data_IF_796201338355
#
_entry.id   IF_796201338355
#
_cell.length_a   1.000
_cell.length_b   1.000
_cell.length_c   1.000
_cell.angle_alpha   90.00
_cell.angle_beta   90.00
_cell.angle_gamma   90.00
#
_symmetry.space_group_name_H-M   'P 1'
#
loop_
_entity.id
_entity.type
_entity.pdbx_description
1 polymer ?
#
# COMPACT_ATOMS: atom_id res chain seq x y z
N UNK A 1 24.29 17.51 4.42
CA UNK A 1 23.31 17.02 3.53
C UNK A 1 22.26 16.04 3.68
N UNK A 2 21.28 16.33 3.90
CA UNK A 2 20.33 14.90 4.32
C UNK A 2 20.25 13.77 3.09
N UNK A 3 20.70 12.86 3.23
CA UNK A 3 20.77 11.34 1.70
C UNK A 3 18.98 11.37 1.53
N UNK A 4 19.03 10.83 0.22
CA UNK A 4 17.81 9.92 0.03
C UNK A 4 17.00 8.81 1.12
N UNK A 5 18.01 8.65 1.53
CA UNK A 5 17.16 6.87 2.92
C UNK A 5 17.03 8.12 4.13
N UNK A 6 17.66 8.90 4.14
CA UNK A 6 17.26 9.75 5.52
C UNK A 6 15.94 10.69 5.09
N UNK A 7 15.86 11.36 4.19
CA UNK A 7 14.79 12.25 3.34
C UNK A 7 13.57 11.00 3.72
N UNK A 8 13.44 9.85 3.46
CA UNK A 8 12.35 9.09 3.25
C UNK A 8 12.04 8.41 4.77
N UNK A 9 13.52 8.03 5.40
CA UNK A 9 13.19 7.82 7.12
C UNK A 9 12.22 8.94 7.89
N UNK A 10 12.55 10.31 7.47
CA UNK A 10 12.01 11.67 8.11
C UNK A 10 10.65 11.24 7.47
N UNK A 11 10.51 11.32 6.20
CA UNK A 11 9.39 11.56 6.00
C UNK A 11 8.32 10.02 6.30
N UNK A 12 8.67 9.29 6.00
CA UNK A 12 7.86 8.07 7.06
C UNK A 12 7.62 8.29 8.83
N UNK A 13 8.56 8.60 9.15
CA UNK A 13 8.29 8.61 10.38
C UNK A 13 7.28 10.22 10.48
N UNK A 14 7.65 11.55 9.76
CA UNK A 14 6.49 11.74 10.31
C UNK A 14 5.30 11.92 9.89
N UNK A 15 5.01 10.89 8.47
CA UNK A 15 3.77 10.71 8.10
C UNK A 15 3.12 9.45 9.79
N UNK A 16 3.94 8.60 10.14
CA UNK A 16 3.21 7.66 11.37
C UNK A 16 3.01 8.91 12.50
N UNK A 17 3.62 9.61 12.81
CA UNK A 17 3.33 11.05 13.94
C UNK A 17 2.11 11.74 13.58
N UNK A 18 1.80 12.01 12.17
CA UNK A 18 0.42 12.64 11.97
C UNK A 18 -0.66 11.65 12.54
N UNK A 19 -0.84 10.75 11.18
CA UNK A 19 -1.46 9.47 11.31
C UNK A 19 -1.97 8.87 12.34
N UNK A 20 -0.78 9.39 13.58
CA UNK A 20 -1.12 8.69 15.31
C UNK A 20 -1.98 9.89 15.71
N UNK A 21 -1.56 11.49 15.38
CA UNK A 21 -2.53 12.02 15.92
C UNK A 21 -3.85 12.11 15.47
N UNK A 22 -4.34 11.77 14.04
CA UNK A 22 -5.81 11.82 13.33
C UNK A 22 -6.73 10.96 13.45
N UNK A 23 -6.19 9.65 13.93
CA UNK A 23 -6.07 8.40 14.07
C UNK A 23 -5.21 7.42 15.49
N UNK A 24 -6.50 7.89 16.57
CA UNK A 24 -5.59 7.84 17.62
C UNK A 24 -5.33 6.02 17.92
N UNK A 25 -6.30 5.18 17.85
CA UNK A 25 -6.12 3.36 17.27
C UNK A 25 -4.79 2.96 16.75
N UNK A 26 -4.16 3.86 15.48
CA UNK A 26 -2.67 3.39 14.79
C UNK A 26 -1.64 3.45 15.87
N UNK A 27 -2.00 4.47 17.28
CA UNK A 27 -0.89 4.39 18.49
C UNK A 27 -0.99 3.38 19.06
N UNK A 28 -2.22 2.94 19.34
CA UNK A 28 -2.56 1.35 19.86
C UNK A 28 -1.44 0.55 19.37
N UNK A 29 -1.71 0.17 17.94
CA UNK A 29 -1.96 -0.65 16.56
C UNK A 29 0.26 -0.92 16.77
N UNK A 30 0.60 0.56 17.00
CA UNK A 30 2.15 1.03 16.74
C UNK A 30 2.69 -0.19 18.15
N UNK A 31 2.38 0.76 18.93
CA UNK A 31 2.67 0.22 20.44
C UNK A 31 2.37 -1.09 20.31
N UNK A 32 1.25 -2.03 20.26
CA UNK A 32 1.05 -3.86 20.63
C UNK A 32 2.21 -4.34 19.29
N UNK A 33 2.50 -3.71 17.73
CA UNK A 33 3.23 -4.22 17.32
C UNK A 33 4.86 -3.87 17.61
N UNK A 34 5.22 -2.95 18.23
CA UNK A 34 6.82 -2.96 19.13
C UNK A 34 6.65 -4.14 20.14
N UNK A 35 5.72 -4.35 20.75
CA UNK A 35 5.74 -5.28 22.00
C UNK A 35 5.95 -6.63 21.51
N UNK A 36 4.88 -6.69 20.25
CA UNK A 36 4.66 -8.04 19.81
C UNK A 36 6.16 -8.88 19.00
N UNK A 37 7.17 -7.37 18.27
CA UNK A 37 8.12 -7.94 18.05
C UNK A 37 9.28 -8.19 18.71
N UNK A 38 9.15 -7.07 19.79
CA UNK A 38 10.09 -7.28 21.11
C UNK A 38 10.11 -8.74 21.67
N UNK A 39 8.75 -9.36 22.06
CA UNK A 39 8.69 -10.63 22.49
C UNK A 39 9.07 -11.76 21.62
N UNK A 40 8.98 -11.86 20.32
CA UNK A 40 8.92 -12.40 19.19
C UNK A 40 10.67 -12.62 19.11
N UNK A 41 11.25 -11.68 18.62
CA UNK A 41 13.23 -11.68 18.94
C UNK A 41 13.68 -12.19 20.04
N UNK A 42 13.10 -11.59 21.55
CA UNK A 42 13.14 -12.69 22.59
C UNK A 42 13.53 -14.21 22.72
N UNK A 43 11.90 -14.78 22.01
CA UNK A 43 11.91 -15.96 21.90
C UNK A 43 12.20 -16.68 20.67
N UNK A 44 12.85 -15.96 19.59
CA UNK A 44 13.97 -16.24 18.70
C UNK A 44 14.63 -15.94 17.99
N UNK A 45 15.53 -15.74 19.06
CA UNK A 45 16.60 -14.60 18.90
C UNK A 45 17.93 -14.96 17.59
N UNK A 46 17.63 -16.55 17.48
CA UNK A 46 18.56 -17.44 15.67
C UNK A 46 17.61 -16.59 14.63
N UNK A 47 16.57 -16.69 14.52
CA UNK A 47 15.10 -16.71 13.38
C UNK A 47 14.78 -15.44 12.99
N UNK A 48 14.50 -14.39 13.93
CA UNK A 48 13.21 -13.27 14.43
C UNK A 48 14.01 -12.39 12.92
N UNK A 49 15.34 -12.31 12.76
CA UNK A 49 16.19 -11.00 12.32
C UNK A 49 16.80 -11.52 10.55
N UNK A 50 16.11 -12.63 10.02
CA UNK A 50 16.01 -13.74 8.97
C UNK A 50 15.33 -12.71 7.73
N UNK A 51 14.26 -11.69 8.15
CA UNK A 51 13.41 -11.29 7.42
C UNK A 51 13.65 -9.96 7.25
N UNK A 52 15.34 -9.64 7.55
CA UNK A 52 15.40 -8.03 8.14
C UNK A 52 15.66 -7.48 9.34
N UNK A 53 16.56 -6.98 9.81
CA UNK A 53 16.89 -6.18 11.05
C UNK A 53 16.05 -5.81 12.14
N UNK A 54 16.00 -6.31 13.33
CA UNK A 54 14.81 -5.37 13.89
C UNK A 54 14.36 -4.10 13.81
N UNK A 55 15.76 -3.63 13.41
CA UNK A 55 15.48 -1.97 13.37
C UNK A 55 14.46 -1.64 12.15
N UNK A 56 15.17 -2.60 11.11
CA UNK A 56 14.22 -1.90 9.57
C UNK A 56 12.95 -2.68 10.29
N UNK A 57 12.54 -3.86 10.60
CA UNK A 57 11.20 -4.04 10.86
C UNK A 57 10.29 -3.43 11.77
N UNK A 58 10.79 -2.53 12.51
CA UNK A 58 10.33 -1.24 13.62
C UNK A 58 9.77 0.05 12.76
N UNK A 59 10.79 0.25 11.84
CA UNK A 59 10.46 1.26 11.14
C UNK A 59 9.93 1.01 9.67
N UNK A 60 10.16 0.02 9.55
CA UNK A 60 9.05 -0.66 8.17
C UNK A 60 7.69 -0.40 8.19
N UNK A 61 7.22 0.57 7.46
CA UNK A 61 5.92 0.96 7.16
C UNK A 61 5.32 0.96 5.38
N UNK A 62 3.83 0.72 5.30
CA UNK A 62 3.65 1.15 4.19
C UNK A 62 2.33 2.30 3.87
N UNK A 63 1.85 3.29 3.21
CA UNK A 63 0.82 3.77 3.42
C UNK A 63 0.35 3.58 1.53
N UNK A 64 -1.18 4.00 2.30
CA UNK A 64 -1.85 4.09 0.30
C UNK A 64 -2.71 5.33 0.74
N UNK A 65 -2.15 5.96 -0.74
CA UNK A 65 -3.14 7.42 -1.05
C UNK A 65 -3.69 7.01 -2.33
N UNK A 66 -4.55 8.21 -2.23
CA UNK A 66 -5.38 7.99 -3.70
C UNK A 66 -5.52 9.35 -4.44
N UNK A 67 -5.59 9.00 -5.74
CA UNK A 67 -5.58 10.14 -6.78
C UNK A 67 -6.46 10.66 -7.62
N UNK A 68 -6.88 11.29 -8.56
CA UNK A 68 -7.98 11.48 -9.98
C UNK A 68 -7.66 11.48 -10.97
N UNK A 69 -6.50 12.22 -10.85
CA UNK A 69 -6.03 12.15 -13.04
C UNK A 69 -4.72 11.78 -12.86
N UNK A 70 -4.17 11.43 -14.32
CA UNK A 70 -2.87 11.22 -14.52
C UNK A 70 -2.03 12.38 -14.45
N UNK A 71 -2.47 13.44 -14.37
CA UNK A 71 -1.58 14.79 -13.79
C UNK A 71 -1.26 14.62 -12.47
N UNK A 72 -2.01 14.21 -11.41
CA UNK A 72 -2.19 13.70 -9.96
C UNK A 72 -1.23 12.83 -10.16
N UNK A 73 -1.13 11.24 -10.87
CA UNK A 73 -0.20 10.48 -10.59
C UNK A 73 0.54 11.34 -10.94
N UNK A 74 1.07 11.77 -12.34
CA UNK A 74 2.76 12.37 -12.36
C UNK A 74 3.38 13.01 -11.12
N UNK A 75 2.54 13.65 -10.75
CA UNK A 75 2.97 14.59 -9.53
C UNK A 75 3.68 13.87 -8.05
N UNK A 76 2.93 12.59 -8.12
CA UNK A 76 2.79 11.95 -7.07
C UNK A 76 4.09 11.01 -7.23
N UNK A 77 4.44 10.67 -8.68
CA UNK A 77 5.74 10.17 -8.81
C UNK A 77 7.05 10.87 -8.95
N UNK A 78 7.03 12.12 -9.39
CA UNK A 78 7.88 13.55 -9.12
C UNK A 78 8.09 13.29 -7.67
N UNK A 79 6.95 13.75 -6.36
CA UNK A 79 7.08 13.56 -5.14
C UNK A 79 8.02 12.55 -4.72
N UNK A 80 7.85 11.17 -4.84
CA UNK A 80 8.30 9.87 -4.47
C UNK A 80 9.50 9.67 -5.27
N UNK A 81 9.74 10.26 -6.18
CA UNK A 81 10.99 10.53 -6.81
C UNK A 81 12.15 11.18 -5.61
N UNK A 82 11.38 12.30 -5.11
CA UNK A 82 12.65 12.80 -4.25
C UNK A 82 12.70 12.27 -2.94
N UNK A 83 12.08 10.99 -2.29
CA UNK A 83 12.53 10.01 -1.44
C UNK A 83 13.03 9.10 -1.89
N UNK A 84 13.33 8.71 -3.13
CA UNK A 84 14.41 7.71 -3.41
C UNK A 84 13.42 6.29 -4.30
N UNK A 85 11.93 6.57 -4.08
CA UNK A 85 10.86 5.41 -4.30
C UNK A 85 10.23 5.70 -5.78
N UNK A 86 10.16 4.29 -6.75
CA UNK A 86 10.00 4.32 -7.89
C UNK A 86 8.53 3.66 -8.01
N UNK A 87 7.88 3.74 -8.63
CA UNK A 87 6.52 2.83 -9.51
C UNK A 87 7.05 1.25 -9.64
N UNK A 88 6.68 0.70 -9.01
CA UNK A 88 6.72 -1.38 -8.69
C UNK A 88 5.79 -1.93 -9.09
N UNK A 89 5.22 -3.07 -10.12
CA UNK A 89 4.34 -3.10 -10.00
C UNK A 89 2.94 -2.71 -10.85
N UNK A 90 1.85 -3.50 -11.17
CA UNK A 90 0.76 -3.00 -11.72
C UNK A 90 -0.52 -3.49 -11.36
N UNK A 91 -1.13 -2.78 -10.65
CA UNK A 91 -2.49 -3.25 -9.88
C UNK A 91 -3.89 -2.89 -10.50
N UNK A 92 -4.76 -3.79 -11.45
CA UNK A 92 -5.84 -3.34 -12.03
C UNK A 92 -7.05 -3.63 -11.09
N UNK A 93 -7.43 -2.86 -9.95
CA UNK A 93 -8.29 -3.30 -9.44
C UNK A 93 -9.66 -3.05 -9.63
N UNK A 94 -10.14 -2.90 -10.88
CA UNK A 94 -11.23 -3.02 -11.58
C UNK A 94 -11.66 -4.15 -12.40
N UNK A 95 -10.73 -5.31 -11.76
CA UNK A 95 -10.96 -6.68 -12.06
C UNK A 95 -10.94 -6.85 -11.13
N UNK A 96 -11.06 -6.47 -10.00
CA UNK A 96 -11.49 -7.56 -8.68
C UNK A 96 -13.11 -7.25 -8.77
N UNK A 97 -13.32 -8.35 -7.49
CA UNK A 97 -14.84 -9.01 -7.04
C UNK A 97 -14.95 -8.36 -5.74
N UNK A 98 -16.13 -7.87 -5.30
CA UNK A 98 -16.73 -6.38 -6.49
C UNK A 98 -15.61 -5.53 -7.22
N UNK A 99 -15.97 -5.20 -8.44
CA UNK A 99 -14.57 -4.46 -8.81
C UNK A 99 -14.33 -2.55 -8.47
N UNK A 100 -13.28 -2.08 -8.50
CA UNK A 100 -12.97 -0.63 -8.24
C UNK A 100 -12.63 -0.44 -9.07
N UNK A 101 -13.04 1.46 -9.02
CA UNK A 101 -12.95 1.88 -10.41
C UNK A 101 -11.28 2.69 -10.41
N UNK A 102 -10.40 1.92 -9.83
CA UNK A 102 -9.03 2.47 -9.81
C UNK A 102 -7.85 1.45 -10.56
N UNK A 103 -6.72 1.87 -11.06
CA UNK A 103 -5.28 1.77 -11.64
C UNK A 103 -4.27 1.62 -10.27
N UNK A 104 -3.73 0.90 -10.13
CA UNK A 104 -2.67 1.36 -8.59
C UNK A 104 -1.15 0.80 -9.09
N UNK A 105 0.01 1.46 -8.89
CA UNK A 105 1.29 1.19 -8.68
C UNK A 105 1.95 1.23 -6.96
N UNK A 106 3.10 0.50 -6.46
CA UNK A 106 3.56 0.47 -5.35
C UNK A 106 5.22 1.74 -5.80
N UNK A 107 5.19 2.91 -4.94
CA UNK A 107 6.41 3.21 -4.79
C UNK A 107 6.78 3.39 -3.83
N UNK A 108 8.10 2.64 -4.11
CA UNK A 108 9.37 1.74 -2.93
C UNK A 108 10.70 2.23 -3.45
N UNK A 109 11.77 2.30 -2.64
CA UNK A 109 13.08 1.73 -3.13
C UNK A 109 13.25 0.82 -3.55
N UNK A 110 13.97 0.58 -5.03
CA UNK A 110 14.30 -0.56 -5.41
C UNK A 110 15.96 -0.89 -5.43
N UNK A 111 16.82 -0.22 -4.87
CA UNK A 111 18.32 -0.54 -4.90
C UNK A 111 18.41 -1.51 -3.57
N UNK A 112 18.48 -2.47 -3.37
CA UNK A 112 18.17 -3.72 -1.79
C UNK A 112 19.24 -2.73 -0.67
N UNK A 113 19.73 -1.90 -0.49
CA UNK A 113 20.69 -1.48 0.27
C UNK A 113 20.01 -0.25 0.68
N UNK A 114 18.93 0.49 -0.03
CA UNK A 114 17.89 1.16 0.11
C UNK A 114 16.81 0.66 1.04
N UNK A 115 16.40 -0.42 0.46
CA UNK A 115 15.55 -0.84 1.22
C UNK A 115 15.93 -1.55 2.68
N UNK A 116 17.13 -2.22 2.63
CA UNK A 116 17.81 -2.18 4.26
C UNK A 116 17.87 -1.01 4.70
N UNK A 117 18.25 -0.07 4.38
CA UNK A 117 18.22 1.00 5.26
C UNK A 117 16.59 1.80 5.46
N UNK A 118 15.58 1.92 4.30
CA UNK A 118 14.54 1.76 4.88
C UNK A 118 13.39 1.41 3.61
N UNK A 119 12.65 0.70 3.88
CA UNK A 119 11.49 -0.06 2.79
C UNK A 119 10.43 0.62 2.77
N UNK A 120 10.35 2.10 3.09
CA UNK A 120 8.59 2.74 3.10
C UNK A 120 8.42 2.40 1.64
N UNK A 121 7.27 2.34 2.20
CA UNK A 121 6.65 2.20 0.42
C UNK A 121 5.39 3.03 0.60
N UNK A 122 4.64 3.07 -0.94
CA UNK A 122 3.58 4.01 -0.67
C UNK A 122 2.24 3.26 -1.96
N UNK A 123 1.24 2.93 -1.90
CA UNK A 123 0.51 1.88 -2.51
C UNK A 123 -0.11 3.13 -3.15
N UNK A 124 -0.25 3.62 -4.65
CA UNK A 124 -0.92 4.73 -5.29
C UNK A 124 -1.92 4.49 -6.13
N UNK A 125 -3.55 4.57 -5.92
CA UNK A 125 -4.40 4.52 -6.87
C UNK A 125 -4.79 5.52 -7.83
N UNK A 126 -4.68 5.27 -8.83
CA UNK A 126 -5.80 6.39 -9.77
C UNK A 126 -7.10 6.48 -10.23
N UNK A 127 -8.26 6.87 -10.18
CA UNK A 127 -9.58 6.79 -10.66
C UNK A 127 -9.06 6.83 -12.30
N UNK A 128 -10.34 5.47 -12.68
CA UNK A 128 -10.16 5.52 -13.84
C UNK A 128 -11.82 6.23 -14.33
N UNK A 129 -11.64 7.36 -14.61
CA UNK A 129 -12.76 8.27 -14.71
C UNK A 129 -13.78 7.99 -15.58
N UNK A 130 -12.66 7.71 -16.65
CA UNK A 130 -13.50 7.19 -18.38
C UNK A 130 -13.82 5.81 -18.53
N UNK A 131 -13.72 5.01 -17.62
CA UNK A 131 -14.09 3.84 -17.66
C UNK A 131 -15.76 3.46 -17.66
N UNK A 132 -16.28 3.14 -18.86
CA UNK A 132 -17.90 3.53 -18.47
C UNK A 132 -18.76 2.33 -17.71
N UNK A 133 -18.00 1.58 -17.82
CA UNK A 133 -18.46 0.22 -16.24
C UNK A 133 -18.47 0.99 -14.88
N UNK A 134 -18.38 2.38 -14.68
CA UNK A 134 -18.58 2.78 -13.40
C UNK A 134 -19.12 4.88 -13.75
N UNK A 135 -18.73 5.38 -14.86
CA UNK A 135 -18.80 6.37 -14.96
C UNK A 135 -19.49 6.35 -16.17
N UNK A 136 -20.70 7.58 -16.35
CA UNK A 136 -21.53 7.15 -17.61
C UNK A 136 -20.96 8.80 -17.95
N UNK A 137 -21.11 9.59 -19.18
CA UNK A 137 -20.64 10.48 -20.13
C UNK A 137 -20.56 11.60 -19.01
N UNK A 138 -21.72 11.78 -18.74
CA UNK A 138 -22.20 13.19 -17.73
C UNK A 138 -21.57 13.15 -16.42
N UNK A 139 -21.72 12.13 -15.74
CA UNK A 139 -20.77 11.88 -14.58
C UNK A 139 -19.22 12.39 -14.61
N UNK A 140 -18.93 11.21 -15.68
CA UNK A 140 -17.38 11.65 -15.93
C UNK A 140 -17.04 13.26 -16.61
N UNK A 141 -17.65 13.89 -17.07
CA UNK A 141 -17.84 15.29 -17.28
C UNK A 141 -17.66 16.02 -16.28
N UNK A 142 -18.64 15.95 -15.13
CA UNK A 142 -18.71 16.68 -13.54
C UNK A 142 -17.60 15.71 -12.96
N UNK A 143 -17.08 15.09 -12.61
CA UNK A 143 -15.80 14.51 -12.21
C UNK A 143 -14.86 15.33 -12.96
N UNK A 144 -14.28 15.29 -14.06
CA UNK A 144 -13.16 15.92 -14.69
C UNK A 144 -13.20 17.32 -14.53
N UNK A 145 -14.28 17.69 -14.14
CA UNK A 145 -14.51 19.77 -14.09
C UNK A 145 -13.79 19.86 -12.80
N UNK A 146 -14.54 18.99 -11.50
CA UNK A 146 -14.17 19.05 -10.41
C UNK A 146 -12.33 18.83 -10.12
N UNK A 147 -12.37 17.62 -10.41
CA UNK A 147 -10.75 16.89 -10.23
C UNK A 147 -9.72 18.15 -11.30
N UNK A 148 -9.98 18.94 -12.69
CA UNK A 148 -9.34 19.95 -12.60
C UNK A 148 -9.22 20.85 -12.46
N UNK A 149 -9.96 21.65 -11.25
CA UNK A 149 -9.73 22.61 -10.25
C UNK A 149 -9.37 22.57 -9.31
N UNK A 150 -8.66 21.69 -8.65
CA UNK A 150 -7.99 21.29 -7.87
C UNK A 150 -6.46 21.28 -8.06
N UNK A 151 -5.65 21.54 -6.94
CA UNK A 151 -4.25 21.19 -6.72
C UNK A 151 -4.05 20.65 -5.63
N UNK A 152 -3.57 19.73 -6.26
CA UNK A 152 -3.09 18.40 -4.37
C UNK A 152 -1.53 19.06 -4.32
N UNK A 153 -0.54 19.15 -4.74
CA UNK A 153 1.10 19.21 -4.85
C UNK A 153 1.35 20.63 -4.91
N UNK A 154 1.56 21.52 -3.79
CA UNK A 154 2.53 22.44 -4.28
C UNK A 154 3.96 22.71 -5.40
N UNK A 155 3.82 24.02 -6.22
CA UNK A 155 4.88 23.52 -6.73
C UNK A 155 6.41 23.60 -6.25
N UNK A 156 6.41 24.59 -4.77
CA UNK A 156 7.63 24.18 -4.26
C UNK A 156 7.70 22.39 -3.87
N UNK A 157 7.01 22.01 -3.30
CA UNK A 157 7.12 20.99 -2.88
C UNK A 157 7.32 20.30 -4.50
N UNK A 158 6.63 19.97 -5.37
CA UNK A 158 7.28 19.32 -6.85
C UNK A 158 9.24 19.53 -6.87
N UNK A 159 9.21 21.18 -6.45
CA UNK A 159 10.48 21.79 -6.74
C UNK A 159 11.67 21.42 -6.20
N UNK A 160 11.23 20.87 -5.02
CA UNK A 160 12.19 20.18 -3.89
C UNK A 160 12.23 18.84 -3.75
N UNK A 161 11.31 17.92 -4.59
CA UNK A 161 11.28 16.77 -4.59
C UNK A 161 12.69 16.70 -5.71
N UNK A 162 12.29 17.18 -7.19
CA UNK A 162 13.14 17.28 -8.38
C UNK A 162 14.16 17.44 -7.55
N UNK A 163 14.85 18.47 -6.72
CA UNK A 163 16.29 18.86 -6.43
C UNK A 163 16.78 17.73 -5.69
N UNK A 164 15.93 16.98 -5.08
CA UNK A 164 16.06 15.94 -4.04
C UNK A 164 16.48 14.74 -4.95
N UNK A 165 15.91 14.43 -6.00
CA UNK A 165 15.80 13.32 -6.30
C UNK A 165 17.51 13.61 -7.79
N UNK A 166 17.88 14.84 -8.08
CA UNK A 166 18.70 14.88 -9.07
C UNK A 166 19.75 15.01 -8.65
N UNK A 167 19.98 15.66 -6.53
CA UNK A 167 21.08 15.91 -6.39
C UNK A 167 21.73 14.66 -5.18
N UNK A 168 20.80 13.79 -4.97
CA UNK A 168 20.89 12.31 -4.15
C UNK A 168 20.24 12.54 -2.96
N UNK A 169 19.68 14.36 -2.23
CA UNK A 169 19.65 14.38 -1.30
C UNK A 169 19.21 16.05 -1.20
N UNK A 170 19.25 16.44 0.19
CA UNK A 170 18.94 17.44 0.32
C UNK A 170 19.82 18.79 1.43
N UNK A 171 20.42 19.70 1.49
CA UNK A 171 20.80 20.24 2.66
C UNK A 171 19.57 20.57 3.66
N UNK A 172 20.31 20.60 4.80
CA UNK A 172 19.32 20.73 6.21
C UNK A 172 17.70 21.23 6.03
N UNK A 173 17.93 22.77 5.90
CA UNK A 173 16.82 23.10 5.91
C UNK A 173 16.06 23.21 4.77
N UNK A 174 16.89 22.46 3.48
CA UNK A 174 15.54 22.13 2.20
C UNK A 174 14.91 20.87 3.23
N UNK A 175 15.72 19.75 3.48
CA UNK A 175 15.16 18.69 3.88
C UNK A 175 13.78 18.64 4.61
N UNK A 176 14.17 19.57 5.83
CA UNK A 176 13.17 19.96 6.58
C UNK A 176 11.66 20.43 5.95
N UNK A 177 12.21 21.56 5.10
CA UNK A 177 11.11 21.89 4.40
C UNK A 177 10.01 20.72 3.64
N UNK A 178 10.93 19.83 2.80
CA UNK A 178 10.71 19.22 2.11
C UNK A 178 9.36 18.32 2.69
N UNK A 179 10.26 17.26 3.67
CA UNK A 179 9.52 16.46 4.69
C UNK A 179 7.94 17.16 5.32
N UNK A 180 7.98 18.71 5.92
CA UNK A 180 7.07 18.96 6.64
C UNK A 180 5.91 19.36 5.02
N UNK A 181 6.02 19.81 4.13
CA UNK A 181 5.42 20.20 3.03
C UNK A 181 4.87 19.23 2.45
N UNK A 182 5.90 17.91 2.28
CA UNK A 182 5.45 16.32 2.02
C UNK A 182 4.04 15.70 2.69
N UNK A 183 4.54 15.82 3.97
CA UNK A 183 3.54 15.55 5.15
C UNK A 183 2.37 16.14 5.10
N UNK A 184 2.31 17.26 4.93
CA UNK A 184 0.90 18.17 4.95
C UNK A 184 0.15 18.01 3.71
N UNK A 185 0.39 17.59 2.91
CA UNK A 185 -0.64 17.10 1.34
C UNK A 185 -1.12 15.91 2.07
N UNK A 186 -0.51 15.02 2.82
CA UNK A 186 -1.58 14.02 3.26
C UNK A 186 -2.21 13.91 4.48
N UNK A 187 -2.26 15.00 5.14
CA UNK A 187 -3.46 15.19 6.83
C UNK A 187 -4.89 15.69 6.08
N UNK A 188 -5.81 14.82 7.02
CA UNK A 188 -6.83 14.80 6.59
C UNK A 188 -7.51 16.39 6.56
N UNK A 189 -8.17 17.00 5.53
CA UNK A 189 -8.90 18.19 5.32
C UNK A 189 -9.89 18.64 6.29
N UNK A 190 -9.92 19.58 6.75
CA UNK A 190 -10.81 20.15 7.55
C UNK A 190 -12.26 21.06 6.26
N UNK A 191 -11.83 21.13 5.16
CA UNK A 191 -12.83 22.33 4.61
C UNK A 191 -13.88 20.88 4.13
N UNK A 192 -15.32 21.30 4.60
CA UNK A 192 -16.65 21.16 4.30
C UNK A 192 -16.63 20.45 2.64
N UNK A 193 -16.73 18.68 2.54
CA UNK A 193 -17.31 18.01 1.48
C UNK A 193 -18.58 18.30 1.04
N UNK A 194 -19.06 19.09 -0.19
CA UNK A 194 -20.05 18.74 -0.92
C UNK A 194 -20.80 17.13 -0.76
N UNK A 195 -21.86 17.71 0.28
CA UNK A 195 -22.78 16.28 0.37
C UNK A 195 -23.57 15.88 -0.80
N UNK A 196 -23.74 16.64 -1.91
CA UNK A 196 -24.57 16.07 -2.71
C UNK A 196 -23.93 15.18 -3.64
N UNK A 197 -22.43 16.16 -3.74
CA UNK A 197 -21.88 15.29 -5.33
C UNK A 197 -21.51 14.23 -4.25
N UNK A 198 -20.91 14.34 -3.35
CA UNK A 198 -20.34 13.13 -2.59
C UNK A 198 -21.25 11.80 -2.55
N UNK A 199 -22.53 12.01 -2.21
CA UNK A 199 -23.14 10.89 -2.45
C UNK A 199 -23.77 10.73 -3.57
N UNK A 200 -23.40 11.41 -4.77
CA UNK A 200 -23.86 10.63 -6.17
C UNK A 200 -22.55 10.11 -6.73
N UNK A 201 -21.28 10.77 -6.15
CA UNK A 201 -19.86 9.53 -6.21
C UNK A 201 -20.19 8.41 -5.82
N UNK A 202 -20.72 8.00 -4.69
CA UNK A 202 -20.61 6.74 -3.37
C UNK A 202 -21.49 6.36 -3.74
N UNK A 203 -22.71 6.21 -4.82
CA UNK A 203 -23.92 5.61 -5.72
C UNK A 203 -22.85 4.60 -6.93
N UNK A 204 -21.31 5.19 -7.14
CA UNK A 204 -20.43 4.16 -8.26
C UNK A 204 -20.09 3.33 -7.26
N UNK A 205 -18.72 4.27 -6.04
CA UNK A 205 -18.39 3.57 -5.37
C UNK A 205 -17.75 4.07 -4.41
N UNK A 206 -18.00 3.65 -3.12
CA UNK A 206 -17.44 4.71 -1.68
C UNK A 206 -15.45 5.08 -2.37
N UNK A 207 -15.04 4.73 -2.86
CA UNK A 207 -13.81 4.59 -3.00
C UNK A 207 -14.02 6.06 -4.20
N UNK A 208 -14.67 6.23 -5.37
CA UNK A 208 -14.83 7.05 -6.29
C UNK A 208 -15.55 8.43 -5.39
N UNK A 209 -16.33 8.04 -4.33
CA UNK A 209 -16.47 9.60 -3.36
C UNK A 209 -15.10 10.04 -2.79
N UNK A 210 -14.77 9.21 -2.28
CA UNK A 210 -13.37 9.63 -1.19
C UNK A 210 -12.41 9.92 -2.07
N UNK A 211 -12.11 9.74 -3.10
CA UNK A 211 -11.11 10.44 -4.42
C UNK A 211 -11.89 11.76 -4.86
N UNK A 212 -13.18 12.05 -5.86
CA UNK A 212 -13.85 12.41 -6.60
C UNK A 212 -14.58 13.62 -5.66
N UNK A 213 -14.81 13.43 -4.71
CA UNK A 213 -15.94 14.07 -3.65
C UNK A 213 -15.32 15.46 -3.08
N UNK A 214 -13.45 15.21 -2.69
CA UNK A 214 -12.93 15.65 -1.81
C UNK A 214 -11.78 16.84 -2.53
N UNK A 215 -11.13 18.23 -2.23
CA UNK A 215 -10.45 19.07 -2.32
C UNK A 215 -9.11 18.70 -2.52
N UNK A 216 -8.60 17.66 -1.47
CA UNK A 216 -7.56 16.97 -1.00
C UNK A 216 -6.88 15.80 -1.54
N UNK A 217 -6.08 14.84 -0.57
CA UNK A 217 -5.70 13.62 -0.59
C UNK A 217 -5.23 13.33 0.79
N UNK A 218 -4.97 11.95 1.48
CA UNK A 218 -4.88 11.87 2.74
C UNK A 218 -4.10 10.30 2.57
N UNK A 219 -4.06 9.82 3.89
CA UNK A 219 -3.46 8.58 4.14
C UNK A 219 -4.54 7.93 4.34
N UNK A 220 -5.19 7.29 3.17
CA UNK A 220 -6.02 6.21 3.92
C UNK A 220 -5.60 5.22 4.94
N UNK A 221 -4.43 4.51 5.03
CA UNK A 221 -4.29 4.06 6.09
C UNK A 221 -2.56 3.63 6.24
N UNK A 222 -1.90 3.48 7.09
CA UNK A 222 -0.45 3.39 7.03
C UNK A 222 -0.24 2.42 8.15
N UNK A 223 0.82 0.98 7.54
CA UNK A 223 0.69 -0.06 8.09
C UNK A 223 1.59 -0.42 8.73
N UNK A 224 1.92 -0.77 10.19
CA UNK A 224 3.06 -1.23 10.52
C UNK A 224 3.66 -2.75 10.01
N UNK A 225 4.87 -3.33 10.09
CA UNK A 225 5.16 -4.65 9.95
C UNK A 225 5.18 -5.29 11.61
N UNK A 226 4.35 -6.57 11.62
CA UNK A 226 4.56 -7.54 12.39
C UNK A 226 5.36 -8.39 12.52
N UNK A 227 5.96 -9.04 13.53
CA UNK A 227 6.75 -10.38 13.18
C UNK A 227 5.77 -11.45 13.36
N UNK A 228 5.07 -11.26 14.28
CA UNK A 228 3.77 -12.67 14.36
C UNK A 228 2.35 -11.73 14.68
N UNK A 229 1.81 -11.97 13.15
CA UNK A 229 0.70 -11.06 13.00
C UNK A 229 -0.55 -11.91 13.59
N UNK A 230 -0.97 -13.27 14.31
CA UNK A 230 -1.49 -14.14 14.81
C UNK A 230 -1.18 -13.69 16.52
N UNK A 231 -0.72 -13.41 16.97
CA UNK A 231 0.04 -12.77 18.65
C UNK A 231 -0.91 -11.80 18.45
N UNK A 232 -0.26 -10.34 17.15
CA UNK A 232 -1.01 -8.93 17.32
C UNK A 232 -2.45 -9.08 17.23
N UNK A 233 -3.01 -10.30 16.36
CA UNK A 233 -4.40 -10.30 15.68
C UNK A 233 -5.06 -10.30 17.71
N UNK A 234 -4.81 -11.26 18.02
CA UNK A 234 -4.91 -11.64 19.58
C UNK A 234 -5.03 -10.54 20.68
N UNK A 235 -3.99 -9.89 20.84
CA UNK A 235 -3.34 -8.47 21.70
C UNK A 235 -4.44 -7.50 21.19
N UNK A 236 -4.80 -7.31 20.03
CA UNK A 236 -5.55 -6.38 19.38
C UNK A 236 -6.53 -6.41 20.47
N UNK A 237 -7.36 -7.85 19.81
CA UNK A 237 -8.80 -8.40 20.08
C UNK A 237 -9.49 -8.23 21.36
N UNK A 238 -7.73 -8.59 22.46
CA UNK A 238 -7.89 -8.74 23.59
C UNK A 238 -8.33 -7.14 24.19
N UNK A 239 -7.58 -6.00 23.39
CA UNK A 239 -8.05 -4.85 23.98
C UNK A 239 -9.40 -4.05 23.70
N UNK A 240 -10.22 -4.97 23.16
CA UNK A 240 -11.63 -4.86 22.93
C UNK A 240 -12.09 -3.78 21.17
N UNK A 241 -10.44 -4.18 20.73
CA UNK A 241 -10.12 -3.43 19.12
C UNK A 241 -11.09 -4.57 18.02
N UNK A 242 -12.26 -3.85 17.47
CA UNK A 242 -12.87 -5.25 16.44
C UNK A 242 -11.79 -5.09 15.18
N UNK A 243 -10.90 -5.97 15.13
CA UNK A 243 -10.14 -7.11 13.98
C UNK A 243 -11.55 -7.64 13.08
N UNK A 244 -10.74 -7.52 11.74
CA UNK A 244 -11.33 -7.77 10.61
C UNK A 244 -11.53 -9.63 10.78
N UNK A 245 -12.99 -10.34 10.45
CA UNK A 245 -12.56 -11.77 10.57
C UNK A 245 -11.48 -12.94 10.02
N UNK A 246 -10.94 -12.21 9.59
CA UNK A 246 -9.95 -12.88 8.57
C UNK A 246 -8.48 -12.43 8.42
N UNK A 247 -7.27 -12.56 8.55
CA UNK A 247 -6.13 -12.54 8.06
C UNK A 247 -5.81 -12.99 6.89
N UNK A 248 -5.36 -12.01 5.60
CA UNK A 248 -5.55 -12.04 4.21
C UNK A 248 -4.05 -12.91 4.22
N UNK A 249 -3.85 -13.33 2.57
CA UNK A 249 -2.43 -13.71 2.73
C UNK A 249 -2.36 -15.28 2.77
N UNK A 250 -1.55 -15.50 2.87
CA UNK A 250 -1.16 -17.08 2.80
C UNK A 250 -1.95 -17.67 4.18
N UNK A 251 -2.37 -19.03 4.76
CA UNK A 251 -3.07 -19.37 6.01
C UNK A 251 -1.41 -19.87 7.20
N UNK A 252 -1.58 -19.81 7.78
CA UNK A 252 -1.01 -20.62 9.02
C UNK A 252 -0.35 -22.04 9.05
N UNK A 253 0.46 -22.02 8.27
CA UNK A 253 1.61 -23.11 8.33
C UNK A 253 2.38 -23.61 8.71
N UNK A 254 3.19 -24.98 8.63
CA UNK A 254 4.35 -25.19 8.92
C UNK A 254 5.56 -25.04 8.65
N UNK A 255 5.51 -24.17 7.13
CA UNK A 255 6.86 -24.04 6.30
C UNK A 255 7.27 -21.83 6.48
N UNK A 256 8.00 -22.16 5.57
CA UNK A 256 8.43 -20.57 5.84
C UNK A 256 7.58 -19.47 5.72
N UNK A 257 7.47 -18.19 6.29
CA UNK A 257 6.52 -17.41 5.68
C UNK A 257 7.05 -17.10 4.21
N UNK A 258 5.82 -16.74 3.44
CA UNK A 258 6.04 -16.35 1.82
C UNK A 258 4.96 -15.18 1.91
N UNK A 259 5.43 -14.28 0.87
CA UNK A 259 4.92 -12.99 0.51
C UNK A 259 4.58 -12.44 1.31
N UNK A 260 3.27 -11.71 2.05
CA UNK A 260 2.77 -11.33 3.49
C UNK A 260 1.32 -11.55 3.50
N UNK A 261 1.31 -12.07 4.90
CA UNK A 261 0.10 -11.19 5.09
C UNK A 261 -0.32 -10.29 6.09
N UNK A 262 -1.80 -10.42 5.90
CA UNK A 262 -2.21 -8.77 6.61
C UNK A 262 -3.62 -8.73 6.94
N UNK A 263 -4.20 -7.68 7.67
CA UNK A 263 -5.34 -7.91 8.46
C UNK A 263 -4.72 -6.33 8.88
N UNK A 264 -7.07 -6.02 9.24
CA UNK A 264 -7.02 -4.03 9.36
C UNK A 264 -8.21 -4.73 10.53
N UNK A 265 -7.97 -3.61 11.20
CA UNK A 265 -9.44 -3.05 11.89
C UNK A 265 -10.28 -1.87 11.80
N UNK A 266 -11.34 -1.95 11.83
CA UNK A 266 -12.41 -0.85 11.72
C UNK A 266 -11.88 0.41 12.08
N UNK A 267 -12.04 1.58 11.34
CA UNK A 267 -11.43 2.89 11.70
C UNK A 267 -12.97 3.15 12.36
N UNK A 268 -12.44 4.28 12.95
CA UNK A 268 -13.31 5.24 13.94
C UNK A 268 -14.14 6.27 12.82
N UNK A 269 -15.34 6.13 12.78
CA UNK A 269 -15.84 7.43 12.08
C UNK A 269 -15.81 8.86 12.22
N UNK A 270 -14.81 9.26 11.36
CA UNK A 270 -14.27 10.62 11.47
C UNK A 270 -15.25 11.88 11.51
N UNK A 271 -15.05 12.50 12.29
CA UNK A 271 -16.11 14.05 12.28
C UNK A 271 -15.61 14.41 11.21
N UNK A 272 -16.78 14.64 10.05
CA UNK A 272 -16.86 15.59 8.92
C UNK A 272 -17.39 16.74 8.72
N UNK A 273 -17.30 17.53 8.43
CA UNK A 273 -17.76 19.10 7.76
C UNK A 273 -18.61 18.63 6.92
N UNK A 274 -20.06 18.71 6.10
CA UNK A 274 -20.48 18.68 4.75
C UNK A 274 -21.25 19.72 4.81
N UNK A 275 -21.12 20.83 3.60
CA UNK A 275 -21.86 21.59 2.96
C UNK A 275 -23.43 20.90 2.10
N UNK A 276 -24.23 21.18 2.52
CA UNK A 276 -25.37 21.34 1.94
C UNK A 276 -25.99 21.83 0.58
N UNK A 277 -27.03 21.60 -0.16
CA UNK A 277 -27.25 22.37 -1.04
C UNK A 277 -27.96 23.73 -1.02
N UNK A 278 -28.15 23.93 0.36
CA UNK A 278 -29.00 25.38 0.98
C UNK A 278 -27.98 26.04 1.11
N UNK A 279 -26.47 25.76 1.02
CA UNK A 279 -24.88 26.27 1.79
C UNK A 279 -25.11 26.26 3.06
N UNK A 280 -25.64 25.81 4.05
CA UNK A 280 -25.36 25.31 5.76
C UNK A 280 -24.18 24.30 5.58
N UNK A 281 -23.60 24.82 6.23
CA UNK A 281 -22.58 23.39 6.79
C UNK A 281 -22.95 22.62 8.12
N UNK A 282 -22.95 21.77 7.51
CA UNK A 282 -23.40 20.22 8.70
C UNK A 282 -22.26 19.21 9.63
N UNK A 283 -22.41 19.16 10.93
CA UNK A 283 -21.38 17.85 10.81
C UNK A 283 -21.99 16.28 10.74
N UNK A 284 -21.13 15.81 10.31
CA UNK A 284 -21.28 13.85 10.26
C UNK A 284 -19.74 13.28 10.46
N UNK A 285 -20.35 12.35 9.62
CA UNK A 285 -18.58 11.44 9.97
C UNK A 285 -19.04 10.47 8.66
N UNK A 286 -17.37 10.54 8.28
CA UNK A 286 -17.15 9.18 7.38
C UNK A 286 -16.11 8.36 7.60
N UNK A 287 -16.10 6.64 7.41
CA UNK A 287 -15.50 5.88 7.33
C UNK A 287 -14.33 5.86 6.24
N UNK A 288 -13.39 7.00 6.26
CA UNK A 288 -12.41 6.81 4.98
C UNK A 288 -10.63 6.27 5.33
N UNK A 289 -10.74 6.53 6.43
CA UNK A 289 -9.20 5.47 7.04
C UNK A 289 -9.71 4.72 7.80
N UNK A 290 -8.72 3.96 8.26
CA UNK A 290 -8.13 3.00 8.53
C UNK A 290 -7.10 2.50 9.57
N UNK A 291 -6.77 0.97 10.37
CA UNK A 291 -5.65 0.26 10.76
C UNK A 291 -5.39 -0.53 10.18
N UNK A 292 -4.72 -0.56 9.55
CA UNK A 292 -3.64 -2.27 8.79
C UNK A 292 -2.44 -2.73 9.50
N UNK A 293 -2.30 -3.91 9.29
CA UNK A 293 -1.12 -4.48 9.81
C UNK A 293 -0.63 -5.42 8.78
N UNK A 294 1.15 -5.48 9.09
CA UNK A 294 1.44 -6.96 7.93
C UNK A 294 2.21 -7.61 8.76
N UNK A 295 2.41 -8.35 7.81
CA UNK A 295 3.95 -9.47 8.47
C UNK A 295 4.43 -9.85 7.13
N UNK A 296 5.95 -9.96 6.77
CA UNK A 296 6.23 -9.89 5.52
C UNK A 296 6.94 -11.32 5.15
N UNK A 297 6.92 -12.20 4.48
CA UNK A 297 7.76 -13.25 4.47
C UNK A 297 8.99 -12.91 3.18
N UNK A 298 9.13 -14.18 2.14
CA UNK A 298 9.97 -14.61 1.14
C UNK A 298 9.15 -14.34 -0.21
N UNK A 299 9.79 -13.05 -1.09
CA UNK A 299 9.39 -13.25 -2.01
C UNK A 299 9.28 -14.49 -3.05
N UNK A 300 8.00 -14.64 -3.48
CA UNK A 300 8.30 -15.98 -4.63
C UNK A 300 8.80 -15.81 -6.40
N UNK A 301 9.06 -16.35 -6.93
CA UNK A 301 9.00 -16.70 -8.23
C UNK A 301 8.08 -17.03 -8.72
N UNK A 302 7.73 -16.67 -10.37
CA UNK A 302 6.62 -16.86 -11.21
C UNK A 302 6.06 -18.22 -10.81
N UNK A 303 7.16 -19.32 -10.63
CA UNK A 303 6.55 -20.96 -10.45
C UNK A 303 6.17 -20.78 -8.44
N UNK A 304 6.65 -20.23 -7.74
CA UNK A 304 6.68 -20.49 -6.75
C UNK A 304 4.86 -19.70 -6.36
N UNK A 305 4.92 -18.21 -7.26
CA UNK A 305 3.28 -17.96 -6.90
C UNK A 305 2.12 -18.68 -7.84
N UNK A 306 2.55 -19.57 -8.55
CA UNK A 306 1.66 -20.31 -9.25
C UNK A 306 0.95 -21.34 -7.83
N UNK A 307 2.07 -21.93 -7.67
CA UNK A 307 2.14 -23.27 -6.28
C UNK A 307 1.01 -22.00 -5.33
N UNK A 308 1.08 -21.25 -5.20
CA UNK A 308 0.76 -19.88 -4.21
C UNK A 308 -0.86 -19.84 -4.31
N UNK A 309 -0.79 -19.83 -5.75
CA UNK A 309 -2.59 -19.31 -6.20
C UNK A 309 -3.08 -20.53 -6.58
N UNK A 310 -2.62 -22.01 -6.73
CA UNK A 310 -3.29 -23.06 -6.89
C UNK A 310 -4.03 -23.50 -5.50
N UNK A 311 -3.16 -23.49 -4.26
CA UNK A 311 -3.12 -23.54 -2.85
C UNK A 311 -4.07 -22.54 -2.47
N UNK A 312 -4.21 -21.56 -2.57
CA UNK A 312 -5.19 -20.53 -2.30
C UNK A 312 -6.56 -20.30 -2.38
N UNK A 313 -6.81 -21.38 -4.09
CA UNK A 313 -7.74 -21.76 -4.80
C UNK A 313 -8.56 -22.63 -3.98
N UNK A 314 -7.99 -24.04 -3.59
CA UNK A 314 -8.26 -25.13 -3.04
C UNK A 314 -8.29 -25.12 -2.06
N UNK A 315 -7.09 -24.85 -0.88
CA UNK A 315 -7.14 -25.04 0.91
C UNK A 315 -7.08 -23.41 1.46
N UNK A 316 -7.82 -22.30 1.39
CA UNK A 316 -7.50 -21.07 1.41
C UNK A 316 -7.04 -20.66 3.01
N UNK A 317 -7.63 -21.49 3.74
CA UNK A 317 -7.22 -21.47 5.20
C UNK A 317 -6.59 -22.63 6.00
N UNK A 318 -5.75 -23.57 4.89
CA UNK A 318 -5.11 -24.99 5.17
C UNK A 318 -6.17 -25.88 6.05
N UNK A 319 -7.23 -25.94 6.20
CA UNK A 319 -8.28 -26.74 6.26
C UNK A 319 -8.08 -28.11 6.54
N UNK A 320 -7.94 -28.88 5.25
CA UNK A 320 -7.45 -29.99 4.41
C UNK A 320 -5.81 -30.00 4.61
N UNK A 321 -4.60 -29.58 4.98
CA UNK A 321 -3.54 -29.27 5.52
C UNK A 321 -2.74 -29.51 4.13
N UNK A 322 -3.61 -28.78 3.05
CA UNK A 322 -2.77 -28.66 1.32
C UNK A 322 -1.40 -28.10 1.21
N UNK A 323 -1.70 -27.07 2.20
CA UNK A 323 -0.42 -26.08 2.36
C UNK A 323 0.46 -27.45 3.14
N UNK A 324 0.57 -27.64 4.28
CA UNK A 324 2.05 -28.94 4.82
C UNK A 324 1.99 -29.77 3.83
N UNK A 325 1.25 -30.11 2.63
CA UNK A 325 1.20 -31.58 2.70
C UNK A 325 1.85 -31.18 0.99
N UNK A 326 1.63 -29.71 0.40
CA UNK A 326 2.00 -29.63 -1.30
C UNK A 326 3.12 -28.57 -1.35
N UNK A 327 3.26 -27.64 -0.55
CA UNK A 327 3.80 -26.15 -0.77
C UNK A 327 5.29 -26.71 -0.03
N UNK A 328 6.33 -26.38 -0.87
CA UNK A 328 8.03 -26.45 -0.34
C UNK A 328 8.08 -25.77 1.33
N UNK A 329 8.26 -27.22 2.34
CA UNK A 329 8.27 -26.74 3.59
C UNK A 329 9.55 -26.51 4.36
N UNK A 330 10.51 -25.83 3.70
CA UNK A 330 11.54 -25.87 4.03
C UNK A 330 12.39 -24.61 3.10
N UNK A 331 13.05 -23.40 3.22
CA UNK A 331 13.78 -22.40 2.44
C UNK A 331 15.15 -23.33 1.05
N UNK A 332 15.42 -24.01 1.92
CA UNK A 332 16.08 -25.70 1.17
C UNK A 332 15.35 -26.17 -0.25
N UNK A 333 14.37 -26.81 -0.13
CA UNK A 333 13.18 -27.27 -1.05
C UNK A 333 12.93 -25.94 -2.08
N UNK A 334 12.17 -24.63 -0.95
CA UNK A 334 12.06 -23.47 -1.82
C UNK A 334 13.21 -23.10 -2.88
N UNK A 335 14.47 -22.81 -2.48
CA UNK A 335 15.45 -22.82 -3.18
C UNK A 335 15.58 -23.84 -4.62
N UNK A 336 15.53 -25.08 -3.92
CA UNK A 336 15.49 -26.36 -5.23
C UNK A 336 14.79 -26.64 -5.84
N UNK A 337 13.59 -25.53 -5.62
CA UNK A 337 12.13 -26.13 -6.71
C UNK A 337 11.90 -24.55 -7.47
N UNK A 338 12.91 -23.57 -7.12
CA UNK A 338 13.00 -22.33 -7.21
C UNK A 338 12.04 -21.22 -7.84
N UNK A 339 11.32 -21.65 -6.58
CA UNK A 339 9.88 -21.09 -6.03
C UNK A 339 10.15 -20.08 -5.22
N UNK A 340 10.99 -19.71 -4.57
CA UNK A 340 11.36 -18.10 -3.79
C UNK A 340 13.08 -17.68 -4.33
N UNK A 341 12.86 -16.35 -4.22
CA UNK A 341 14.31 -15.68 -4.50
C UNK A 341 14.75 -15.31 -2.99
N UNK A 342 16.22 -16.00 -3.34
CA UNK A 342 17.92 -15.71 -2.55
C UNK A 342 18.74 -14.55 -2.71
N UNK A 343 19.19 -14.23 -1.68
CA UNK A 343 20.92 -13.95 -1.87
C UNK A 343 22.10 -14.30 -1.20
N UNK A 344 23.03 -14.25 -1.48
CA UNK A 344 24.00 -14.99 -1.22
C UNK A 344 25.16 -13.88 -0.84
N UNK A 345 25.44 -14.13 0.69
CA UNK A 345 27.02 -13.18 1.03
C UNK A 345 27.72 -14.41 1.71
N UNK A 346 28.68 -14.12 1.33
CA UNK A 346 29.96 -15.61 1.97
C UNK A 346 29.79 -16.64 1.74
N UNK A 347 28.72 -17.20 0.77
CA UNK A 347 28.06 -18.45 0.69
C UNK A 347 27.10 -18.65 1.73
N UNK A 348 26.51 -18.17 2.44
CA UNK A 348 25.35 -18.19 3.34
C UNK A 348 24.47 -17.83 2.36
N UNK A 349 22.94 -18.12 2.34
CA UNK A 349 22.04 -18.14 1.38
C UNK A 349 21.41 -17.09 2.83
N UNK A 350 20.58 -16.17 2.04
CA UNK A 350 19.18 -15.39 2.78
C UNK A 350 18.21 -15.11 2.25
N UNK A 351 16.66 -15.08 2.27
CA UNK A 351 15.70 -14.90 2.14
C UNK A 351 15.89 -13.66 1.18
N UNK A 352 15.41 -13.46 0.30
CA UNK A 352 14.78 -11.72 -0.35
C UNK A 352 13.34 -11.66 0.54
N UNK A 353 12.89 -10.66 1.31
CA UNK A 353 11.92 -10.64 2.09
C UNK A 353 11.07 -9.35 0.55
N UNK A 354 10.05 -10.30 0.86
CA UNK A 354 8.60 -9.40 -0.52
C UNK A 354 8.38 -7.73 0.00
N UNK A 355 8.63 -7.16 -0.90
CA UNK A 355 8.60 -5.77 -0.40
C UNK A 355 7.31 -5.31 -1.59
N UNK A 356 6.39 -6.26 -2.51
CA UNK A 356 5.13 -5.24 -2.58
C UNK A 356 4.26 -5.65 -2.35
N UNK A 357 3.21 -5.91 -2.99
CA UNK A 357 2.06 -6.03 -2.58
C UNK A 357 0.76 -7.16 -3.07
N UNK A 358 0.03 -7.70 -2.52
CA UNK A 358 -1.43 -8.82 -3.16
C UNK A 358 -2.38 -7.79 -3.68
N UNK A 359 -1.96 -8.76 -5.08
CA UNK A 359 -3.19 -8.29 -5.77
C UNK A 359 -4.87 -8.63 -5.33
N UNK A 360 -4.97 -9.82 -5.27
CA UNK A 360 -6.30 -9.90 -4.86
C UNK A 360 -6.57 -9.31 -2.96
N UNK A 361 -5.25 -9.01 -2.25
CA UNK A 361 -5.79 -8.58 -1.26
C UNK A 361 -6.10 -6.84 -1.30
N UNK A 362 -5.46 -6.41 -2.12
CA UNK A 362 -5.89 -5.16 -1.73
C UNK A 362 -7.34 -4.88 -1.87
N UNK A 363 -7.88 -5.19 -3.02
CA UNK A 363 -9.07 -5.40 -2.90
C UNK A 363 -10.14 -5.74 -2.18
N UNK A 364 -9.59 -6.21 -1.30
CA UNK A 364 -10.49 -7.32 -0.18
C UNK A 364 -10.22 -6.18 0.94
N UNK A 365 -8.94 -5.59 1.13
CA UNK A 365 -9.04 -4.25 2.09
C UNK A 365 -9.58 -3.22 1.52
N UNK A 366 -9.94 -3.06 0.71
CA UNK A 366 -10.96 -1.81 -0.03
C UNK A 366 -12.06 -1.92 -0.21
N UNK A 367 -12.86 -3.36 0.37
CA UNK A 367 -14.08 -3.71 0.30
C UNK A 367 -14.53 -3.79 2.14
N UNK A 368 -13.71 -4.14 2.79
CA UNK A 368 -14.14 -5.10 4.20
C UNK A 368 -13.93 -3.45 4.92
N UNK A 369 -13.79 -2.22 4.46
CA UNK A 369 -13.19 -0.92 4.87
C UNK A 369 -14.24 0.22 4.79
N UNK A 370 -15.50 -0.36 4.17
CA UNK A 370 -16.47 0.79 3.84
C UNK A 370 -17.47 0.36 4.55
N UNK A 371 -18.29 0.81 4.64
CA UNK A 371 -19.55 0.45 5.46
C UNK A 371 -21.14 0.11 5.26
N UNK A 372 -20.53 -0.20 4.03
CA UNK A 372 -21.71 -0.34 2.13
C UNK A 372 -21.57 -1.56 1.31
N UNK A 373 -22.38 -2.66 1.24
CA UNK A 373 -22.30 -3.61 0.61
C UNK A 373 -23.48 -3.07 -0.15
N UNK A 374 -22.70 -1.68 -0.96
CA UNK A 374 -23.68 -1.65 -2.22
C UNK A 374 -23.40 -2.64 -2.84
N UNK A 375 -25.01 -3.43 -3.00
CA UNK A 375 -25.19 -4.46 -4.33
C UNK A 375 -25.05 -3.38 -5.49
N UNK A 376 -23.81 -3.41 -6.26
CA UNK A 376 -23.94 -3.03 -7.59
C UNK A 376 -24.30 -4.00 -8.60
N UNK A 377 -26.22 -4.03 -8.45
CA UNK A 377 -27.20 -4.10 -9.80
C UNK A 377 -26.82 -3.65 -10.76
N UNK A 378 -24.96 -3.22 -11.06
CA UNK A 378 -24.93 -2.84 -12.36
C UNK A 378 -25.01 -4.04 -13.05
N UNK A 379 -25.57 -4.68 -13.69
CA UNK A 379 -25.59 -5.49 -14.76
C UNK A 379 -24.47 -4.63 -16.24
N UNK A 380 -22.64 -5.29 -15.74
CA UNK A 380 -21.91 -4.71 -16.40
C UNK A 380 -21.94 -5.65 -17.87
N UNK A 381 -22.28 -4.89 -18.97
CA UNK A 381 -22.44 -5.07 -20.21
C UNK A 381 -21.30 -4.93 -20.73
N UNK A 382 -20.21 -6.37 -20.97
CA UNK A 382 -19.04 -6.20 -21.69
C UNK A 382 -18.53 -5.88 -22.89
N UNK A 383 -19.46 -4.11 -23.28
CA UNK A 383 -19.09 -3.76 -24.07
C UNK A 383 -17.23 -3.28 -23.85
N UNK A 384 -16.55 -3.52 -24.38
CA UNK A 384 -15.02 -2.72 -23.84
C UNK A 384 -15.19 -1.33 -24.10
N UNK A 385 -14.47 -1.09 -23.34
CA UNK A 385 -14.83 0.60 -23.31
C UNK A 385 -12.96 1.13 -24.03
N UNK A 386 -13.14 1.84 -25.38
CA UNK A 386 -11.90 2.14 -25.88
C UNK A 386 -10.90 3.16 -25.35
N UNK A 387 -10.95 3.13 -23.97
CA UNK A 387 -9.53 3.97 -22.96
C UNK A 387 -9.25 2.69 -22.50
N UNK A 388 -7.60 2.74 -22.80
CA UNK A 388 -6.79 1.86 -22.33
C UNK A 388 -6.11 2.42 -21.12
N UNK A 389 -6.11 1.41 -20.24
CA UNK A 389 -5.77 1.45 -18.50
C UNK A 389 -5.06 0.25 -18.25
N UNK A 390 -4.39 0.30 -19.25
CA UNK A 390 -3.19 -0.44 -19.22
C UNK A 390 -1.78 -0.14 -18.00
N UNK A 391 -1.09 -0.78 -17.83
CA UNK A 391 0.62 -0.94 -16.87
C UNK A 391 1.40 0.30 -18.38
N UNK A 392 0.87 0.15 -19.37
CA UNK A 392 1.70 1.05 -20.40
C UNK A 392 1.13 2.49 -20.53
N UNK A 393 -0.24 2.89 -20.11
CA UNK A 393 -0.58 3.79 -20.17
C UNK A 393 -0.79 4.67 -18.40
N UNK A 394 -0.62 3.78 -17.75
CA UNK A 394 -0.36 3.75 -16.05
C UNK A 394 0.94 4.72 -16.76
N UNK A 395 1.81 4.08 -16.84
CA UNK A 395 3.50 4.48 -17.41
C UNK A 395 3.46 5.62 -18.14
N UNK A 396 3.00 5.77 -18.90
CA UNK A 396 2.74 7.50 -19.77
C UNK A 396 2.06 8.14 -18.81
N UNK A 397 1.01 7.92 -18.01
CA UNK A 397 0.65 9.11 -17.32
C UNK A 397 1.61 9.27 -16.16
N UNK A 398 2.18 8.38 -15.50
CA UNK A 398 3.62 8.40 -14.73
C UNK A 398 4.76 9.36 -15.25
N UNK A 399 5.09 9.33 -16.31
CA UNK A 399 6.39 9.77 -17.22
C UNK A 399 7.37 9.08 -16.79
N UNK A 400 7.45 7.73 -16.42
CA UNK A 400 8.48 6.86 -15.66
C UNK A 400 8.20 5.38 -16.40
N UNK A 401 8.68 4.24 -16.66
CA UNK A 401 8.61 2.65 -16.50
C UNK A 401 8.04 2.41 -15.00
N UNK A 402 7.05 1.88 -15.10
CA UNK A 402 7.00 0.87 -13.77
C UNK A 402 7.43 -0.31 -13.96
N UNK A 403 8.31 -0.38 -12.62
CA UNK A 403 8.99 -1.88 -12.90
C UNK A 403 8.27 -3.06 -12.76
N UNK A 404 9.18 -3.98 -12.79
CA UNK A 404 8.55 -5.60 -12.94
C UNK A 404 9.16 -5.84 -12.10
N UNK A 405 8.30 -5.91 -10.48
CA UNK A 405 8.60 -6.64 -9.31
C UNK A 405 9.59 -7.94 -9.95
N UNK A 406 9.17 -8.79 -10.34
CA UNK A 406 10.16 -10.51 -10.39
C UNK A 406 11.23 -9.94 -10.81
N UNK A 407 11.41 -9.38 -12.36
CA UNK A 407 12.65 -8.54 -13.07
C UNK A 407 14.12 -7.94 -11.40
N UNK A 408 13.43 -6.85 -10.77
CA UNK A 408 14.28 -6.28 -9.05
C UNK A 408 14.61 -7.41 -8.58
N UNK A 409 13.77 -8.73 -8.58
CA UNK A 409 14.22 -9.43 -7.43
C UNK A 409 15.30 -10.61 -7.57
N UNK A 410 14.99 -11.11 -8.94
CA UNK A 410 15.85 -11.90 -10.00
C UNK A 410 17.23 -11.37 -10.32
N UNK A 411 17.20 -9.79 -10.55
CA UNK A 411 18.19 -8.92 -10.73
C UNK A 411 19.10 -8.76 -9.07
N UNK A 412 18.50 -9.29 -8.13
CA UNK A 412 18.85 -9.04 -6.83
C UNK A 412 19.79 -10.31 -6.78
N UNK A 413 18.94 -11.49 -6.36
CA UNK A 413 19.30 -12.76 -6.64
C UNK A 413 20.68 -13.39 -7.10
N UNK A 414 20.83 -12.97 -8.93
CA UNK A 414 21.91 -12.75 -9.99
C UNK A 414 23.06 -11.93 -9.44
N UNK A 415 22.97 -10.98 -9.13
CA UNK A 415 24.25 -9.92 -8.75
C UNK A 415 24.93 -10.42 -7.53
N UNK A 416 24.23 -11.34 -6.21
CA UNK A 416 25.13 -11.74 -4.99
C UNK A 416 25.34 -13.11 -5.69
N UNK A 417 24.89 -13.99 -6.10
CA UNK A 417 25.23 -14.89 -7.15
C UNK A 417 26.88 -14.77 -7.97
N UNK A 418 26.95 -13.52 -8.14
CA UNK A 418 28.30 -13.33 -9.56
C UNK A 418 28.78 -12.67 -8.21
N UNK A 419 29.19 -12.69 -6.96
CA UNK A 419 30.17 -12.00 -5.74
C UNK A 419 30.43 -13.41 -5.46
N UNK A 420 30.21 -14.79 -5.65
CA UNK A 420 30.40 -15.87 -5.02
C UNK A 420 31.32 -16.96 -5.35
N UNK A 421 32.01 -15.75 -6.97
CA UNK A 421 33.38 -16.34 -7.29
C UNK A 421 34.85 -15.30 -7.00
#
# INVERSE_FOLDING_TARGET
MAEIHELRSRFAAALSRMYGREVPEYTTLVDVTEQVNADHLAAHPDTAERLGSIGRVTAERHGAIRVGTPAEMHDVAVLFAGFGMYPVGFYDLREATPPVPVVSTAFRPIDPDELARNPFRVFTSMLTTSDRRFFDADLQRQLDRFLARRRLFPDVLLSLARRAADDGGLDEPQAQRFVALATSVFELSHEPVDLGWYRELEQVSAVAADIGGVTSTHINHLTPRVLDIDDLYARMSARGIAMIDRIQGPPRWDGPPVLLRQTSFRALAEPRRFALPDGSVTDGALRVRFGEVEARGIALTPSGRAFYDELMDADPSNANGLWDKRFPASEDELEKHEAAYFTYHDGVREPIVYEDFLPKSAAGIFRSNLDTDTHTDTAASAAGSGTDFSRASLAAAIGRDIHDPYELYRRQQEQSRGQRR
#
